data_IF_165807752433
#
_entry.id   IF_165807752433
#
_cell.length_a   1.000
_cell.length_b   1.000
_cell.length_c   1.000
_cell.angle_alpha   90.00
_cell.angle_beta   90.00
_cell.angle_gamma   90.00
#
_symmetry.space_group_name_H-M   'P 1'
#
loop_
_entity.id
_entity.type
_entity.pdbx_description
1 polymer ?
#
# COMPACT_ATOMS: atom_id res chain seq x y z
N UNK A 1 -4.64 7.84 23.42
CA UNK A 1 -3.61 7.38 23.65
C UNK A 1 -3.13 6.19 22.55
N UNK A 2 -2.37 6.48 21.70
CA UNK A 2 -2.43 5.19 20.53
C UNK A 2 -1.81 3.68 21.72
N UNK A 3 -2.73 2.67 21.35
CA UNK A 3 -2.20 1.43 21.80
C UNK A 3 -1.25 0.72 21.00
N UNK A 4 -0.17 1.26 20.92
CA UNK A 4 1.07 0.43 20.15
C UNK A 4 1.29 -0.59 20.22
N UNK A 5 0.30 -1.51 20.29
CA UNK A 5 0.36 -3.24 20.25
C UNK A 5 1.92 -3.65 19.23
N UNK A 6 3.13 -4.31 19.90
CA UNK A 6 3.98 -4.86 19.32
C UNK A 6 3.78 -5.30 18.39
N UNK A 7 4.62 -4.94 16.76
CA UNK A 7 4.22 -5.19 15.93
C UNK A 7 4.29 -7.37 15.47
N UNK A 8 4.99 -7.62 16.47
CA UNK A 8 4.94 -9.58 16.09
C UNK A 8 3.95 -9.91 16.59
N UNK A 9 3.26 -9.15 17.70
CA UNK A 9 2.60 -9.74 18.57
C UNK A 9 0.92 -9.77 17.79
N UNK A 10 1.14 -8.22 17.43
CA UNK A 10 -0.23 -8.19 16.17
C UNK A 10 0.17 -9.10 15.11
N UNK A 11 0.64 -9.36 14.55
CA UNK A 11 1.20 -10.91 13.38
C UNK A 11 0.86 -12.04 13.85
N UNK A 12 1.08 -12.66 15.07
CA UNK A 12 0.91 -13.48 15.72
C UNK A 12 -0.58 -13.64 16.06
N UNK A 13 -1.25 -12.76 16.80
CA UNK A 13 -2.37 -12.79 16.75
C UNK A 13 -3.44 -12.85 15.27
N UNK A 14 -3.07 -12.52 14.13
CA UNK A 14 -3.61 -12.44 12.69
C UNK A 14 -3.38 -13.85 12.11
N UNK A 15 -2.29 -14.50 12.36
CA UNK A 15 -1.55 -15.57 12.01
C UNK A 15 -2.57 -17.02 12.50
N UNK A 16 -2.70 -16.70 14.37
CA UNK A 16 -3.95 -17.74 14.60
C UNK A 16 -5.10 -17.69 13.89
N UNK A 17 -5.55 -16.62 14.00
CA UNK A 17 -6.91 -16.87 13.13
C UNK A 17 -7.34 -17.65 11.62
N UNK A 18 -6.04 -17.85 10.86
CA UNK A 18 -5.91 -18.95 9.85
C UNK A 18 -6.02 -20.08 10.54
N UNK A 19 -5.14 -20.57 11.46
CA UNK A 19 -5.20 -22.15 11.81
C UNK A 19 -5.89 -22.62 11.58
N UNK A 20 -7.47 -22.75 11.95
CA UNK A 20 -8.62 -23.39 11.97
C UNK A 20 -8.68 -23.87 10.16
N UNK A 21 -8.36 -22.64 9.61
CA UNK A 21 -8.98 -22.84 7.41
C UNK A 21 -7.59 -23.66 7.21
N UNK A 22 -6.34 -23.79 7.74
CA UNK A 22 -5.33 -24.47 7.71
C UNK A 22 -5.13 -25.49 7.67
N UNK A 23 -5.95 -26.13 9.11
CA UNK A 23 -5.61 -27.33 9.84
C UNK A 23 -6.49 -28.64 9.49
N UNK A 24 -7.89 -28.31 8.33
CA UNK A 24 -8.67 -29.33 8.47
C UNK A 24 -8.18 -30.79 7.38
N UNK A 25 -7.84 -30.06 6.24
CA UNK A 25 -6.75 -31.35 5.50
C UNK A 25 -5.99 -31.28 4.72
N UNK A 26 -4.95 -30.60 5.72
CA UNK A 26 -3.15 -30.60 5.16
C UNK A 26 -2.20 -31.79 6.14
N UNK A 27 -1.38 -31.67 5.72
CA UNK A 27 -0.17 -32.60 6.33
C UNK A 27 0.25 -31.14 7.72
N UNK A 28 0.86 -31.84 8.50
CA UNK A 28 1.20 -30.82 9.59
C UNK A 28 2.69 -29.98 8.99
N UNK A 29 3.33 -30.70 7.85
CA UNK A 29 4.43 -29.76 7.37
C UNK A 29 4.21 -28.44 6.34
N UNK A 30 3.04 -29.16 6.04
CA UNK A 30 1.99 -28.00 4.86
C UNK A 30 1.11 -27.12 5.97
N UNK A 31 0.83 -27.14 6.86
CA UNK A 31 0.01 -26.56 8.05
C UNK A 31 1.40 -25.55 8.23
N UNK A 32 2.54 -26.16 9.02
CA UNK A 32 3.89 -25.26 9.03
C UNK A 32 3.90 -24.20 8.13
N UNK A 33 4.29 -24.99 7.10
CA UNK A 33 4.70 -23.77 5.60
C UNK A 33 3.80 -22.19 5.62
N UNK A 34 2.79 -22.78 5.95
CA UNK A 34 1.46 -21.45 5.37
C UNK A 34 1.26 -21.02 6.45
N UNK A 35 1.27 -21.31 7.34
CA UNK A 35 1.24 -20.72 9.01
C UNK A 35 2.73 -19.55 8.90
N UNK A 36 4.38 -20.00 8.76
CA UNK A 36 5.26 -18.99 8.73
C UNK A 36 5.39 -18.20 7.81
N UNK A 37 4.86 -18.61 6.82
CA UNK A 37 4.80 -17.76 5.30
C UNK A 37 3.62 -16.81 5.89
N UNK A 38 2.48 -16.99 6.32
CA UNK A 38 0.97 -15.38 6.57
C UNK A 38 1.88 -15.10 7.78
N UNK A 39 2.55 -15.34 8.84
CA UNK A 39 3.29 -15.03 9.72
C UNK A 39 4.11 -13.88 9.47
N UNK A 40 5.37 -14.22 8.45
CA UNK A 40 6.47 -13.40 8.42
C UNK A 40 6.14 -12.60 7.10
N UNK A 41 4.86 -12.85 6.17
CA UNK A 41 4.93 -11.52 5.32
C UNK A 41 3.88 -10.57 5.54
N UNK A 42 2.91 -11.02 6.83
CA UNK A 42 1.93 -10.03 7.54
C UNK A 42 3.10 -9.21 8.55
N UNK A 43 3.97 -9.40 9.38
CA UNK A 43 5.32 -8.40 9.43
C UNK A 43 5.57 -8.08 8.78
N UNK A 44 6.23 -8.57 7.62
CA UNK A 44 7.12 -7.59 6.74
C UNK A 44 6.21 -6.47 6.18
N UNK A 45 4.95 -6.71 5.64
CA UNK A 45 4.10 -5.72 5.35
C UNK A 45 3.85 -4.77 6.20
N UNK A 46 3.26 -5.11 7.39
CA UNK A 46 3.36 -3.71 8.79
C UNK A 46 4.86 -3.49 9.00
N UNK A 47 5.77 -4.01 9.43
CA UNK A 47 6.67 -3.54 9.93
C UNK A 47 7.41 -2.35 8.88
N UNK A 48 7.33 -2.87 7.71
CA UNK A 48 7.69 -1.86 6.62
C UNK A 48 7.21 -0.94 6.17
N UNK A 49 5.70 -1.14 6.28
CA UNK A 49 4.62 -0.39 5.48
C UNK A 49 4.60 -0.02 4.04
N UNK A 50 4.81 -1.65 3.71
CA UNK A 50 5.26 -1.93 1.90
C UNK A 50 4.15 -1.30 1.46
N UNK A 51 2.58 -1.68 1.42
CA UNK A 51 1.70 -1.07 1.14
C UNK A 51 1.64 0.47 0.40
N UNK A 52 2.41 1.42 1.23
CA UNK A 52 2.63 2.73 0.52
C UNK A 52 3.48 2.58 -0.48
N UNK A 53 4.86 1.80 -0.48
CA UNK A 53 5.11 1.84 -1.74
C UNK A 53 4.79 1.49 -2.85
N UNK A 54 3.63 0.14 -2.59
CA UNK A 54 2.89 -0.11 -3.58
C UNK A 54 2.67 0.63 -4.55
N UNK A 55 1.71 1.82 -3.77
CA UNK A 55 1.01 2.90 -3.78
C UNK A 55 1.22 3.41 -4.46
N UNK A 56 2.57 4.17 -4.16
CA UNK A 56 3.27 5.30 -4.67
C UNK A 56 4.16 4.30 -6.31
N UNK A 57 4.27 3.16 -6.33
CA UNK A 57 4.79 2.72 -7.40
C UNK A 57 3.63 2.22 -8.81
N UNK A 58 2.18 2.32 -8.13
CA UNK A 58 1.14 2.35 -8.96
C UNK A 58 1.27 3.65 -9.71
N UNK A 59 1.85 4.95 -9.20
CA UNK A 59 1.95 5.79 -10.04
C UNK A 59 1.70 6.39 -11.25
N UNK A 60 3.48 5.54 -11.35
CA UNK A 60 3.85 4.66 -12.72
C UNK A 60 3.17 4.60 -13.63
N UNK A 61 1.89 4.23 -13.20
CA UNK A 61 1.13 3.52 -14.35
C UNK A 61 -0.32 4.49 -14.22
N UNK A 62 -0.03 5.49 -13.82
CA UNK A 62 -1.12 6.91 -14.01
C UNK A 62 -1.33 7.56 -15.04
N UNK A 63 -1.83 8.00 -16.17
CA UNK A 63 -1.96 8.94 -17.25
C UNK A 63 -2.12 10.33 -16.23
N UNK A 64 -2.24 10.99 -15.39
CA UNK A 64 -2.54 12.01 -15.01
C UNK A 64 -1.09 12.88 -15.09
N UNK A 65 -1.59 14.18 -14.94
CA UNK A 65 -0.90 15.49 -15.11
C UNK A 65 -1.17 16.16 -13.62
N UNK A 66 -0.26 16.44 -13.09
CA UNK A 66 0.05 17.99 -11.95
C UNK A 66 0.42 18.86 -12.77
N UNK A 67 -0.36 19.83 -11.86
CA UNK A 67 0.40 21.66 -12.02
C UNK A 67 1.49 21.67 -11.64
N UNK A 68 2.82 21.92 -11.56
CA UNK A 68 3.75 22.31 -11.13
C UNK A 68 3.26 23.44 -10.22
N UNK A 69 3.74 23.05 -8.80
CA UNK A 69 3.80 24.59 -7.85
C UNK A 69 4.68 25.89 -8.24
N UNK A 70 5.37 25.78 -8.58
CA UNK A 70 6.41 26.77 -8.95
C UNK A 70 5.95 27.54 -10.40
N UNK A 71 5.06 26.98 -10.83
CA UNK A 71 4.16 27.51 -12.47
C UNK A 71 2.85 28.18 -12.24
N UNK A 72 2.49 27.80 -10.90
CA UNK A 72 0.92 28.01 -10.64
C UNK A 72 1.08 30.34 -10.67
N UNK A 73 2.47 30.53 -10.44
CA UNK A 73 2.49 32.06 -10.29
C UNK A 73 2.37 33.02 -11.69
N UNK A 74 3.33 32.30 -12.73
CA UNK A 74 3.56 32.36 -13.66
C UNK A 74 2.49 32.32 -14.73
N UNK A 75 1.82 31.64 -14.63
CA UNK A 75 0.65 31.23 -15.68
C UNK A 75 -0.48 31.69 -14.88
N UNK A 76 -0.94 33.22 -15.32
CA UNK A 76 -1.66 33.74 -14.68
C UNK A 76 -2.86 33.95 -16.34
N UNK A 77 -3.00 33.30 -17.10
CA UNK A 77 -3.81 33.43 -18.34
C UNK A 77 -4.49 31.48 -19.02
N UNK A 78 -3.92 30.99 -18.22
CA UNK A 78 -4.75 29.89 -18.79
C UNK A 78 -5.58 28.90 -17.56
N UNK A 79 -6.90 28.81 -18.23
CA UNK A 79 -8.09 28.44 -17.70
C UNK A 79 -7.57 26.70 -17.61
N UNK A 80 -7.37 26.01 -16.25
CA UNK A 80 -7.84 24.87 -16.19
C UNK A 80 -7.09 23.63 -16.56
N UNK A 81 -6.98 23.74 -17.85
CA UNK A 81 -6.44 22.86 -18.95
C UNK A 81 -5.11 22.61 -19.06
N UNK A 82 -4.48 21.34 -18.70
CA UNK A 82 -3.42 20.66 -19.24
C UNK A 82 -2.34 21.91 -19.86
N UNK A 83 -1.65 22.77 -19.16
CA UNK A 83 -0.17 23.91 -19.76
C UNK A 83 0.74 22.34 -19.57
N UNK A 84 0.98 22.17 -21.06
CA UNK A 84 2.52 20.93 -21.03
C UNK A 84 3.32 22.04 -20.10
N UNK A 85 3.45 23.10 -20.22
CA UNK A 85 5.09 23.62 -19.66
C UNK A 85 4.63 23.48 -17.64
N UNK A 86 3.63 23.76 -17.62
CA UNK A 86 3.25 24.10 -16.07
C UNK A 86 2.56 22.79 -15.44
N UNK A 87 2.61 21.50 -16.11
CA UNK A 87 2.19 20.31 -15.53
C UNK A 87 3.36 19.24 -15.32
N UNK A 88 3.08 18.19 -14.88
CA UNK A 88 4.43 16.79 -14.51
C UNK A 88 3.29 15.85 -14.53
N UNK A 89 3.43 14.68 -15.74
CA UNK A 89 2.83 13.16 -15.02
C UNK A 89 3.05 12.99 -13.90
N UNK A 90 2.35 12.21 -13.61
CA UNK A 90 2.33 11.60 -11.60
C UNK A 90 2.86 10.45 -11.97
N UNK A 91 3.38 9.65 -12.85
CA UNK A 91 4.24 8.86 -13.21
C UNK A 91 6.04 9.08 -13.11
N UNK A 92 6.17 10.59 -13.37
CA UNK A 92 7.48 11.02 -12.95
C UNK A 92 7.40 11.51 -11.55
N UNK A 93 6.45 11.59 -10.62
CA UNK A 93 6.43 12.09 -9.02
C UNK A 93 7.34 11.08 -8.09
N UNK A 94 8.93 11.92 -7.62
CA UNK A 94 9.67 11.02 -7.05
C UNK A 94 9.00 10.99 -5.53
N UNK A 95 9.17 10.10 -4.47
CA UNK A 95 8.72 9.43 -3.36
C UNK A 95 8.75 10.88 -2.60
N UNK A 96 9.73 12.01 -2.34
CA UNK A 96 9.55 12.92 -1.84
C UNK A 96 8.75 14.41 -1.80
N UNK A 97 7.85 14.00 -2.53
CA UNK A 97 6.73 14.44 -2.81
C UNK A 97 5.74 14.36 -2.69
N UNK A 98 5.84 13.13 -2.70
CA UNK A 98 4.33 12.23 -2.27
C UNK A 98 3.68 12.58 -1.60
N UNK A 99 2.65 12.08 -0.58
CA UNK A 99 2.18 12.63 0.66
C UNK A 99 2.52 10.76 1.25
N UNK A 100 3.13 10.61 3.10
CA UNK A 100 3.55 9.53 3.54
C UNK A 100 2.60 8.49 3.03
N UNK A 101 1.47 8.43 2.59
CA UNK A 101 0.81 7.44 2.53
C UNK A 101 1.13 6.63 0.63
N UNK A 102 2.07 7.56 0.42
CA UNK A 102 2.41 7.10 -1.30
C UNK A 102 2.00 8.04 -2.35
N UNK A 103 0.54 8.52 -2.39
CA UNK A 103 -0.37 9.13 -2.89
C UNK A 103 0.03 10.09 -3.25
N UNK A 104 -0.62 11.07 -4.59
CA UNK A 104 0.70 12.72 -4.88
C UNK A 104 -0.30 13.47 -3.73
N UNK A 105 0.00 14.78 -4.28
CA UNK A 105 -0.23 15.76 -2.81
C UNK A 105 -1.32 16.55 -3.25
N UNK A 106 -2.14 16.10 -4.55
CA UNK A 106 -3.08 16.72 -5.01
C UNK A 106 -4.58 15.87 -4.20
N UNK A 107 -4.39 14.62 -4.07
CA UNK A 107 -5.40 13.93 -3.31
C UNK A 107 -5.94 14.10 -1.86
N UNK A 108 -6.96 14.25 -1.04
CA UNK A 108 -7.30 15.12 0.26
C UNK A 108 -6.56 13.55 0.64
N UNK A 109 -6.20 14.19 1.90
CA UNK A 109 -5.33 13.32 2.73
C UNK A 109 -6.51 12.09 3.44
N UNK A 110 -7.61 12.14 3.82
CA UNK A 110 -8.25 11.42 4.30
C UNK A 110 -8.77 10.62 3.39
N UNK A 111 -8.56 10.74 2.24
CA UNK A 111 -9.05 9.72 1.18
C UNK A 111 -7.69 8.65 0.61
N UNK A 112 -6.27 9.25 0.98
CA UNK A 112 -5.04 9.22 0.87
C UNK A 112 -4.72 7.76 1.71
N UNK A 113 -5.46 8.01 2.70
CA UNK A 113 -5.25 7.13 4.31
C UNK A 113 -6.30 5.94 4.13
N UNK A 114 -7.88 6.43 3.54
CA UNK A 114 -8.19 5.03 3.43
C UNK A 114 -7.89 4.09 2.22
N UNK A 115 -7.51 4.91 1.11
CA UNK A 115 -7.12 4.20 0.21
C UNK A 115 -5.87 3.47 0.40
N UNK A 116 -4.56 3.72 1.28
CA UNK A 116 -3.92 2.58 1.77
C UNK A 116 -4.62 1.71 2.80
N UNK A 117 -5.29 1.71 3.36
CA UNK A 117 -5.84 0.88 4.07
C UNK A 117 -6.33 -0.05 3.31
N UNK A 118 -6.66 0.14 2.15
CA UNK A 118 -7.50 -0.99 1.04
C UNK A 118 -6.14 -1.56 0.48
N UNK A 119 -5.44 -0.69 -0.15
CA UNK A 119 -3.87 -1.39 -0.75
C UNK A 119 -3.20 -2.42 0.38
N UNK A 120 -3.20 -1.94 1.18
CA UNK A 120 -2.52 -2.91 2.48
C UNK A 120 -3.42 -4.14 2.97
N UNK A 121 -4.92 -4.10 3.02
CA UNK A 121 -5.23 -5.51 3.05
C UNK A 121 -5.76 -6.49 2.08
N UNK A 122 -5.52 -5.56 0.63
CA UNK A 122 -5.77 -6.20 -0.51
C UNK A 122 -4.40 -6.60 -0.87
N UNK A 123 -3.23 -6.37 -0.59
CA UNK A 123 -2.07 -7.38 -0.38
C UNK A 123 -1.31 -8.26 0.70
N UNK A 124 -2.33 -8.37 1.60
CA UNK A 124 -2.79 -9.51 2.99
C UNK A 124 -3.20 -10.18 2.07
N UNK A 125 -4.56 -10.16 1.23
CA UNK A 125 -5.64 -10.91 1.44
C UNK A 125 -4.74 -11.76 0.05
N UNK A 126 -3.48 -11.24 -1.03
CA UNK A 126 -3.09 -11.69 -2.05
C UNK A 126 -2.40 -12.41 -1.69
N UNK A 127 -0.99 -12.05 -0.70
CA UNK A 127 -0.44 -13.33 0.15
C UNK A 127 -0.97 -14.34 0.56
N UNK A 128 -1.84 -14.12 1.37
CA UNK A 128 -2.72 -15.26 1.96
C UNK A 128 -3.06 -16.19 1.04
N UNK A 129 -4.03 -15.16 0.56
CA UNK A 129 -4.53 -16.35 -0.31
C UNK A 129 -3.42 -17.33 -1.86
N UNK A 130 -2.55 -16.62 -2.00
CA UNK A 130 -1.35 -17.47 -2.85
C UNK A 130 -0.55 -18.47 -1.57
N UNK A 131 -0.75 -18.40 -0.68
CA UNK A 131 0.17 -19.52 0.39
C UNK A 131 -0.95 -20.48 0.94
N UNK A 132 -2.36 -20.28 0.64
CA UNK A 132 -3.22 -21.23 0.77
C UNK A 132 -3.62 -21.96 -0.27
N UNK A 133 -3.52 -21.66 -1.72
CA UNK A 133 -3.49 -22.29 -2.58
C UNK A 133 -2.08 -23.19 -3.15
N UNK A 134 -1.07 -22.86 -3.10
CA UNK A 134 0.43 -23.41 -3.16
C UNK A 134 0.61 -24.11 -2.27
N UNK A 135 0.86 -23.92 -0.76
CA UNK A 135 1.29 -24.59 0.23
C UNK A 135 0.81 -25.72 1.00
#
# INVERSE_FOLDING_TARGET
MAVTTSPPLHASVYTLCFLPLVWSDRSAVSVFKVVLVIHYSHFLIDHYGLARYVVWAKNFLAPRWLPKPESMMLCKSHEREACLICSRKIANLPWSECQATGYPPDRPPFLAVWLLIIADNVLHVLINGLALAYL
#
